data_IF_682392256984
#
_entry.id   IF_682392256984
#
_cell.length_a   1.000
_cell.length_b   1.000
_cell.length_c   1.000
_cell.angle_alpha   90.00
_cell.angle_beta   90.00
_cell.angle_gamma   90.00
#
_symmetry.space_group_name_H-M   'P 1'
#
loop_
_entity.id
_entity.type
_entity.pdbx_description
1 polymer ?
#
# COMPACT_ATOMS: atom_id res chain seq x y z
N UNK A 1 -11.82 36.01 -3.10
CA UNK A 1 -12.07 36.92 -1.18
C UNK A 1 -10.30 37.10 -1.45
N UNK A 2 -9.86 37.92 -0.90
CA UNK A 2 -8.54 38.02 -0.35
C UNK A 2 -8.22 38.23 0.70
N UNK A 3 -7.13 38.04 1.49
CA UNK A 3 -6.73 37.81 2.81
C UNK A 3 -5.17 38.23 2.72
N UNK A 4 -4.72 38.94 3.92
CA UNK A 4 -3.36 39.47 3.26
C UNK A 4 -2.41 40.29 4.63
N UNK A 5 -1.49 40.00 5.29
CA UNK A 5 -0.54 40.24 6.41
C UNK A 5 -0.93 40.55 7.03
N UNK A 6 -0.46 40.11 8.39
CA UNK A 6 0.28 40.69 9.55
C UNK A 6 0.93 39.62 10.62
N UNK A 7 2.59 39.35 10.77
CA UNK A 7 3.41 40.48 10.88
C UNK A 7 4.09 40.45 11.91
N UNK A 8 5.40 40.16 12.08
CA UNK A 8 5.74 41.22 13.58
C UNK A 8 6.95 40.08 13.78
N UNK A 9 8.44 41.28 13.58
CA UNK A 9 9.86 40.93 14.24
C UNK A 9 10.35 42.30 15.03
N UNK A 10 11.37 42.27 15.61
CA UNK A 10 12.84 42.45 15.23
C UNK A 10 13.70 41.06 16.57
N UNK A 11 14.90 41.39 16.68
CA UNK A 11 15.54 42.41 15.84
C UNK A 11 16.95 41.46 16.24
N UNK A 12 18.02 41.80 15.34
CA UNK A 12 19.21 41.35 15.15
C UNK A 12 20.72 42.28 15.40
N UNK A 13 21.98 42.19 15.69
CA UNK A 13 22.83 43.21 15.47
C UNK A 13 23.62 42.37 14.82
N UNK A 14 25.00 43.33 14.12
CA UNK A 14 26.26 42.78 13.49
C UNK A 14 26.92 42.21 14.16
N UNK A 15 28.35 41.60 14.68
CA UNK A 15 29.36 41.67 13.04
C UNK A 15 30.19 40.46 13.37
N UNK A 16 31.23 39.58 12.46
CA UNK A 16 32.18 40.62 11.30
C UNK A 16 32.82 39.19 10.65
N UNK A 17 33.69 39.26 9.41
CA UNK A 17 34.15 38.25 9.03
C UNK A 17 36.11 39.08 8.84
N UNK A 18 36.56 37.63 8.78
CA UNK A 18 37.89 37.90 7.88
C UNK A 18 38.09 36.38 7.49
N UNK A 19 38.76 36.16 6.41
CA UNK A 19 39.50 36.72 5.13
C UNK A 19 39.94 35.80 4.62
N UNK A 20 40.16 36.30 2.91
CA UNK A 20 40.76 35.80 1.90
C UNK A 20 42.12 34.92 1.97
N UNK A 21 42.46 33.94 1.43
CA UNK A 21 44.21 33.54 1.15
C UNK A 21 43.55 32.42 -0.21
N UNK A 22 44.76 33.44 -0.97
CA UNK A 22 44.82 32.55 -2.35
C UNK A 22 45.93 31.78 -2.17
N UNK A 23 46.41 30.28 -3.28
CA UNK A 23 47.18 29.74 -3.32
C UNK A 23 46.59 29.44 -4.58
N UNK A 24 47.59 29.68 -6.15
CA UNK A 24 47.65 29.58 -7.08
C UNK A 24 48.39 28.38 -7.30
N UNK A 25 48.73 27.31 -8.70
CA UNK A 25 49.52 26.50 -9.75
C UNK A 25 48.64 25.12 -10.01
N UNK A 26 48.62 25.56 -11.66
CA UNK A 26 49.08 25.12 -12.40
C UNK A 26 49.13 23.24 -12.32
N UNK A 27 48.61 22.63 -13.07
CA UNK A 27 48.85 20.82 -13.89
C UNK A 27 47.73 20.57 -14.62
N UNK A 28 48.40 20.10 -16.01
CA UNK A 28 47.94 19.99 -17.48
C UNK A 28 47.49 18.46 -17.44
N UNK A 29 47.29 18.30 -18.63
CA UNK A 29 45.87 17.25 -18.84
C UNK A 29 46.19 15.88 -19.47
N UNK A 30 45.36 15.05 -19.25
CA UNK A 30 45.34 13.70 -19.73
C UNK A 30 43.99 12.75 -19.61
N UNK A 31 44.23 11.66 -20.58
CA UNK A 31 43.29 10.35 -20.24
C UNK A 31 41.45 10.49 -20.39
N UNK A 32 41.35 10.41 -21.39
CA UNK A 32 40.05 9.90 -22.18
C UNK A 32 40.24 8.70 -21.81
N UNK A 33 39.08 7.86 -20.61
CA UNK A 33 38.69 6.21 -20.68
C UNK A 33 37.56 6.66 -20.60
N UNK A 34 36.98 5.33 -22.40
CA UNK A 34 35.62 5.30 -22.43
C UNK A 34 35.31 4.24 -21.78
N UNK A 35 34.51 4.38 -20.84
CA UNK A 35 33.41 3.15 -19.58
C UNK A 35 32.59 2.79 -20.74
N UNK A 36 32.59 1.45 -21.04
CA UNK A 36 31.00 0.42 -21.59
C UNK A 36 30.40 -0.09 -20.76
N UNK A 37 29.16 1.01 -20.84
CA UNK A 37 28.14 -0.31 -19.73
C UNK A 37 28.02 -1.72 -20.04
N UNK A 38 28.36 -2.67 -19.17
CA UNK A 38 28.28 -4.00 -19.56
C UNK A 38 27.41 -4.54 -18.86
N UNK A 39 26.64 -5.53 -18.93
CA UNK A 39 26.20 -6.58 -18.30
C UNK A 39 24.16 -6.06 -17.33
N UNK A 40 23.36 -6.94 -18.03
CA UNK A 40 22.22 -7.23 -17.21
C UNK A 40 22.13 -7.11 -16.23
N UNK A 41 21.24 -6.22 -15.05
CA UNK A 41 21.09 -7.37 -14.28
C UNK A 41 19.15 -7.50 -14.31
N UNK A 42 19.08 -8.14 -14.30
CA UNK A 42 18.80 -9.66 -12.82
C UNK A 42 18.01 -9.32 -12.21
N UNK A 43 17.14 -10.86 -12.37
CA UNK A 43 15.97 -11.09 -12.11
C UNK A 43 15.84 -11.19 -10.71
N UNK A 44 14.97 -10.17 -10.10
CA UNK A 44 14.33 -10.69 -8.84
C UNK A 44 13.19 -11.20 -8.34
N UNK A 45 14.09 -12.36 -8.93
CA UNK A 45 13.11 -13.75 -9.20
C UNK A 45 12.78 -14.38 -7.58
N UNK A 46 11.61 -15.10 -7.41
CA UNK A 46 11.05 -16.03 -6.90
C UNK A 46 11.60 -17.02 -5.64
N UNK A 47 11.40 -16.40 -4.70
CA UNK A 47 11.75 -18.03 -3.24
C UNK A 47 10.57 -18.74 -3.66
N UNK A 48 11.11 -20.16 -4.24
CA UNK A 48 10.12 -20.83 -4.20
C UNK A 48 10.32 -22.45 -3.68
N UNK A 49 9.11 -23.14 -3.37
CA UNK A 49 9.36 -24.46 -2.67
C UNK A 49 8.56 -24.23 -1.57
N UNK A 50 7.78 -25.11 -1.58
CA UNK A 50 6.91 -26.52 -2.01
C UNK A 50 6.79 -27.19 -0.41
N UNK A 51 5.65 -28.26 -0.02
CA UNK A 51 5.25 -29.02 -1.45
C UNK A 51 3.59 -28.97 -0.63
N UNK A 52 2.91 -29.16 -1.58
CA UNK A 52 1.31 -29.28 -1.99
C UNK A 52 0.69 -30.25 -1.16
N UNK A 53 -0.59 -29.75 -1.06
CA UNK A 53 -1.88 -31.02 -2.02
C UNK A 53 -2.65 -29.97 -2.50
N UNK A 54 -3.42 -30.64 -3.24
CA UNK A 54 -4.03 -30.16 -4.23
C UNK A 54 -5.49 -30.38 -4.45
N UNK A 55 -6.58 -29.20 -4.37
CA UNK A 55 -7.62 -29.38 -4.49
C UNK A 55 -8.15 -27.76 -5.65
N UNK A 56 -9.22 -28.38 -6.77
CA UNK A 56 -9.29 -27.54 -7.81
C UNK A 56 -10.93 -27.39 -7.23
N UNK A 57 -10.96 -26.02 -6.51
CA UNK A 57 -12.43 -25.80 -6.19
C UNK A 57 -13.01 -24.54 -6.99
N UNK A 58 -14.10 -24.93 -7.14
CA UNK A 58 -14.91 -24.40 -8.66
C UNK A 58 -15.18 -22.96 -7.27
N UNK A 59 -15.21 -21.60 -8.55
CA UNK A 59 -15.60 -20.22 -8.17
C UNK A 59 -16.61 -20.35 -7.03
N UNK A 60 -15.27 -20.19 -5.58
CA UNK A 60 -16.50 -19.99 -4.35
C UNK A 60 -15.88 -19.07 -3.35
N UNK A 61 -16.42 -18.21 -2.61
CA UNK A 61 -16.22 -17.44 -0.97
C UNK A 61 -15.31 -16.66 -1.57
N UNK A 62 -15.25 -14.89 -2.15
CA UNK A 62 -14.47 -14.13 -2.02
C UNK A 62 -14.30 -13.68 -0.96
N UNK A 63 -14.35 -14.27 0.25
CA UNK A 63 -14.36 -13.68 1.26
C UNK A 63 -13.36 -14.86 2.59
N UNK A 64 -11.96 -14.21 2.66
CA UNK A 64 -11.16 -15.55 3.06
C UNK A 64 -11.32 -16.08 4.26
N UNK A 65 -10.52 -16.89 4.77
CA UNK A 65 -10.71 -17.54 6.37
C UNK A 65 -10.81 -16.28 7.13
N UNK A 66 -11.49 -15.98 8.73
CA UNK A 66 -11.05 -15.27 9.57
C UNK A 66 -10.18 -15.38 10.26
N UNK A 67 -8.82 -14.32 10.17
CA UNK A 67 -7.82 -14.33 11.62
C UNK A 67 -8.02 -14.95 12.54
N UNK A 68 -7.75 -16.13 12.91
CA UNK A 68 -7.95 -17.10 14.25
C UNK A 68 -7.26 -16.72 15.24
N UNK A 69 -7.30 -16.69 16.58
CA UNK A 69 -6.47 -15.85 17.80
C UNK A 69 -5.22 -16.47 17.78
N UNK A 70 -5.09 -17.83 17.47
CA UNK A 70 -3.60 -18.55 17.05
C UNK A 70 -2.76 -17.84 16.18
N UNK A 71 -3.59 -16.92 15.57
CA UNK A 71 -2.37 -16.41 14.21
C UNK A 71 -2.49 -14.75 14.76
N UNK A 72 -3.27 -13.79 15.21
CA UNK A 72 -3.45 -13.39 15.78
C UNK A 72 -2.58 -12.96 17.05
N UNK A 73 -2.58 -13.52 18.08
CA UNK A 73 -1.21 -14.15 19.05
C UNK A 73 0.35 -13.60 18.06
N UNK A 74 0.67 -14.67 16.83
CA UNK A 74 1.92 -14.57 16.42
C UNK A 74 1.72 -13.03 15.75
N UNK A 75 0.74 -12.73 15.40
CA UNK A 75 1.09 -11.19 14.81
C UNK A 75 0.92 -10.22 15.73
N UNK A 76 0.74 -10.14 17.05
CA UNK A 76 0.82 -9.30 18.05
C UNK A 76 2.28 -8.98 19.19
N UNK A 77 2.31 -10.19 18.97
CA UNK A 77 3.80 -10.56 20.28
C UNK A 77 4.23 -11.57 19.41
N UNK A 78 6.21 -10.79 19.17
CA UNK A 78 7.30 -11.43 18.86
C UNK A 78 7.82 -12.35 19.77
N UNK A 79 8.24 -13.25 20.07
CA UNK A 79 8.79 -14.73 20.63
C UNK A 79 7.59 -14.60 21.62
N UNK A 80 7.80 -15.01 22.75
CA UNK A 80 6.48 -15.79 23.82
C UNK A 80 5.76 -14.05 24.17
N UNK A 81 4.18 -14.60 23.89
CA UNK A 81 3.11 -13.42 24.36
C UNK A 81 3.28 -13.84 26.03
N UNK A 82 3.19 -12.35 26.52
CA UNK A 82 2.44 -12.09 27.93
C UNK A 82 1.68 -12.74 28.61
N UNK A 83 1.75 -13.14 29.88
CA UNK A 83 0.85 -14.42 30.79
C UNK A 83 -0.56 -13.81 30.37
N UNK A 84 -0.73 -12.95 30.24
CA UNK A 84 -2.50 -11.94 29.87
C UNK A 84 -2.66 -12.13 28.61
N UNK A 85 -2.00 -12.38 27.41
CA UNK A 85 -2.04 -12.83 26.56
C UNK A 85 -2.37 -13.77 26.28
N UNK A 86 -1.81 -14.94 27.07
CA UNK A 86 -1.66 -16.23 26.83
C UNK A 86 -2.78 -16.87 27.97
N UNK A 87 -3.14 -15.98 28.39
CA UNK A 87 -4.35 -16.08 29.40
C UNK A 87 -6.38 -15.83 28.87
N UNK A 88 -5.52 -15.02 27.59
CA UNK A 88 -6.96 -14.85 26.56
C UNK A 88 -7.33 -16.03 25.83
N UNK A 89 -8.03 -17.17 26.66
CA UNK A 89 -8.44 -18.51 26.04
C UNK A 89 -9.58 -18.24 25.09
N UNK A 90 -9.44 -19.11 23.89
CA UNK A 90 -10.57 -19.44 23.18
C UNK A 90 -11.15 -20.39 24.24
N UNK A 91 -12.61 -20.22 24.71
CA UNK A 91 -13.10 -20.72 25.40
C UNK A 91 -13.70 -22.06 24.48
N UNK A 92 -12.90 -22.94 24.57
CA UNK A 92 -13.16 -24.56 23.97
C UNK A 92 -14.50 -24.84 24.28
N UNK A 93 -15.51 -24.55 24.31
CA UNK A 93 -17.39 -25.05 24.42
C UNK A 93 -17.05 -26.42 23.80
N UNK A 94 -16.78 -27.04 24.97
CA UNK A 94 -16.98 -28.85 25.35
C UNK A 94 -18.38 -28.75 25.51
N UNK A 95 -19.44 -29.67 24.74
CA UNK A 95 -20.73 -30.17 24.88
C UNK A 95 -20.97 -29.24 24.34
N UNK A 96 -21.41 -28.69 22.61
CA UNK A 96 -21.89 -27.69 22.18
C UNK A 96 -22.08 -28.49 20.64
N UNK A 97 -23.46 -29.45 20.42
CA UNK A 97 -23.30 -30.41 19.52
C UNK A 97 -24.17 -29.51 18.25
N UNK A 98 -24.68 -28.45 18.52
CA UNK A 98 -24.97 -27.43 17.24
C UNK A 98 -24.00 -26.41 16.85
N UNK A 99 -23.40 -27.61 15.41
CA UNK A 99 -22.28 -26.53 14.62
C UNK A 99 -22.33 -26.05 13.64
N UNK A 100 -22.05 -24.30 14.01
CA UNK A 100 -21.45 -23.58 13.30
C UNK A 100 -21.31 -22.44 13.45
N UNK A 101 -21.94 -21.62 14.81
CA UNK A 101 -21.19 -20.47 15.03
C UNK A 101 -20.50 -20.13 16.10
N UNK A 102 -20.69 -21.06 17.78
CA UNK A 102 -19.38 -20.82 18.86
C UNK A 102 -18.15 -20.53 18.48
N UNK A 103 -17.99 -21.39 17.49
CA UNK A 103 -16.15 -21.26 17.09
C UNK A 103 -15.68 -20.06 16.86
N UNK A 104 -16.74 -19.12 16.28
CA UNK A 104 -16.59 -17.50 15.54
C UNK A 104 -16.21 -16.86 16.55
N UNK A 105 -17.38 -16.85 17.75
CA UNK A 105 -16.75 -16.25 18.66
C UNK A 105 -16.15 -15.80 19.72
N UNK A 106 -15.85 -17.47 20.39
CA UNK A 106 -14.28 -17.87 20.97
C UNK A 106 -12.80 -17.29 20.17
N UNK A 107 -12.74 -17.45 19.22
CA UNK A 107 -11.28 -17.08 18.56
C UNK A 107 -11.64 -15.27 18.63
N UNK A 108 -12.86 -14.82 18.18
CA UNK A 108 -13.00 -13.31 18.18
C UNK A 108 -12.69 -12.30 19.56
N UNK A 109 -13.22 -12.75 20.28
CA UNK A 109 -13.04 -12.75 22.34
C UNK A 109 -12.10 -13.06 22.76
N UNK A 110 -11.25 -13.93 22.13
CA UNK A 110 -9.64 -14.30 22.48
C UNK A 110 -9.18 -12.96 22.28
N UNK A 111 -9.12 -12.59 20.51
CA UNK A 111 -8.58 -11.66 19.73
C UNK A 111 -8.63 -10.35 20.38
N UNK A 112 -10.07 -9.83 20.80
CA UNK A 112 -10.70 -8.40 21.47
C UNK A 112 -9.37 -8.64 22.91
N UNK A 113 -9.55 -9.73 23.68
CA UNK A 113 -8.50 -9.87 24.31
C UNK A 113 -7.44 -9.58 24.38
N UNK A 114 -6.62 -10.19 23.69
CA UNK A 114 -5.41 -9.66 23.17
C UNK A 114 -4.94 -8.38 22.33
N UNK A 115 -5.63 -7.92 22.48
CA UNK A 115 -6.07 -6.44 21.39
C UNK A 115 -5.81 -5.29 22.88
N UNK A 116 -6.69 -5.64 24.14
CA UNK A 116 -6.78 -4.90 25.12
C UNK A 116 -5.08 -5.25 25.94
N UNK A 117 -4.54 -6.36 25.15
CA UNK A 117 -3.56 -6.51 26.20
C UNK A 117 -2.39 -6.00 25.52
N UNK A 118 -2.23 -5.97 24.14
CA UNK A 118 -1.45 -5.27 23.48
C UNK A 118 -1.32 -3.86 23.13
N UNK A 119 -2.02 -2.99 23.50
CA UNK A 119 -2.73 -1.82 23.57
C UNK A 119 -3.13 -1.30 25.31
N UNK A 120 -2.48 -2.29 26.54
CA UNK A 120 -2.74 -1.71 27.45
C UNK A 120 -2.46 -0.25 28.20
N UNK A 121 -0.89 -0.08 27.28
CA UNK A 121 -0.18 1.39 27.57
C UNK A 121 -0.48 2.41 26.98
N UNK A 122 -1.54 2.51 25.87
CA UNK A 122 -2.26 3.49 25.63
C UNK A 122 -3.81 3.26 24.86
N UNK A 123 -4.98 3.48 25.78
CA UNK A 123 -6.09 3.08 25.37
C UNK A 123 -6.90 3.57 24.23
N UNK A 124 -6.19 4.90 24.00
CA UNK A 124 -6.36 5.67 22.64
C UNK A 124 -6.46 4.40 21.55
N UNK A 125 -5.06 3.96 20.76
CA UNK A 125 -4.78 3.21 20.27
C UNK A 125 -5.29 2.12 20.23
N UNK A 126 -5.80 1.16 21.61
CA UNK A 126 -6.33 0.02 21.99
C UNK A 126 -7.56 0.33 21.36
N UNK A 127 -8.85 1.32 21.66
CA UNK A 127 -9.66 1.64 21.02
C UNK A 127 -10.04 1.85 19.92
N UNK A 128 -8.84 2.39 18.94
CA UNK A 128 -8.81 2.55 17.43
C UNK A 128 -8.61 1.32 17.03
N UNK A 129 -7.43 0.14 17.61
CA UNK A 129 -7.03 -0.95 16.82
C UNK A 129 -8.42 -1.86 17.37
N UNK A 130 -8.86 -2.03 18.65
CA UNK A 130 -10.39 -2.94 19.04
C UNK A 130 -12.01 -2.41 17.64
N UNK A 131 -11.85 -1.07 17.67
CA UNK A 131 -12.66 -0.76 16.19
C UNK A 131 -12.29 -1.51 14.81
N UNK A 132 -10.42 -1.33 14.73
CA UNK A 132 -10.43 -2.16 13.21
C UNK A 132 -10.55 -3.31 13.21
N UNK A 133 -10.68 -4.14 14.28
CA UNK A 133 -10.65 -5.67 14.47
C UNK A 133 -12.32 -5.78 14.39
N UNK A 134 -13.39 -4.65 14.74
CA UNK A 134 -14.63 -5.41 14.64
C UNK A 134 -15.43 -4.51 13.78
N UNK A 135 -15.15 -3.59 13.14
CA UNK A 135 -15.57 -3.51 11.78
C UNK A 135 -14.79 -4.01 10.31
N UNK A 136 -13.93 -4.45 10.42
CA UNK A 136 -13.20 -4.69 9.53
C UNK A 136 -12.49 -6.35 9.83
N UNK A 137 -12.60 -6.81 10.63
CA UNK A 137 -12.11 -8.66 11.09
C UNK A 137 -10.25 -8.08 11.15
N UNK A 138 -9.40 -6.99 11.20
CA UNK A 138 -8.24 -6.44 10.64
C UNK A 138 -7.83 -6.40 11.93
N UNK A 139 -6.29 -7.28 11.89
CA UNK A 139 -5.28 -7.08 13.29
C UNK A 139 -4.38 -6.30 13.41
N UNK A 140 -3.97 -5.78 14.03
CA UNK A 140 -3.34 -4.72 14.43
C UNK A 140 -2.12 -4.85 15.08
N UNK A 141 -1.22 -6.08 14.22
CA UNK A 141 0.01 -6.59 14.66
C UNK A 141 1.50 -5.67 14.57
N UNK A 142 2.27 -6.16 14.33
CA UNK A 142 3.57 -5.56 14.01
C UNK A 142 4.69 -6.56 13.61
N UNK A 143 5.74 -5.70 12.53
CA UNK A 143 6.63 -6.55 11.89
C UNK A 143 7.60 -6.94 12.62
N UNK A 144 8.42 -8.26 12.04
CA UNK A 144 9.78 -8.89 12.80
C UNK A 144 11.02 -8.13 12.10
N UNK A 145 11.64 -7.88 13.07
CA UNK A 145 12.92 -7.13 12.45
C UNK A 145 13.80 -8.05 11.46
N UNK A 146 14.02 -7.54 9.98
CA UNK A 146 14.66 -8.28 8.89
C UNK A 146 15.37 -7.43 8.79
N UNK A 147 16.08 -7.59 7.26
CA UNK A 147 17.00 -6.78 6.00
C UNK A 147 15.72 -7.21 4.91
N UNK A 148 15.57 -5.88 4.33
CA UNK A 148 14.46 -6.49 2.98
C UNK A 148 15.07 -5.28 1.96
N UNK A 149 15.42 -6.19 0.73
CA UNK A 149 15.46 -5.37 -0.35
C UNK A 149 14.65 -4.30 -0.98
N UNK A 150 15.32 -3.30 -0.61
CA UNK A 150 14.73 -2.40 -1.57
C UNK A 150 14.87 -1.42 -2.66
N UNK A 151 15.54 -2.76 -4.04
CA UNK A 151 15.95 -2.74 -5.05
C UNK A 151 16.81 -1.65 -5.35
N UNK A 152 16.82 -0.47 -6.36
CA UNK A 152 17.53 1.09 -6.14
C UNK A 152 17.97 1.30 -5.05
N UNK A 153 16.98 1.71 -3.86
CA UNK A 153 17.09 1.84 -3.00
C UNK A 153 18.41 1.44 -1.86
N UNK A 154 18.77 -0.26 -2.19
CA UNK A 154 19.54 -0.81 -1.48
C UNK A 154 19.09 -1.76 -0.47
N UNK A 155 19.94 -2.26 0.17
CA UNK A 155 19.24 -3.33 1.49
C UNK A 155 18.65 -2.07 2.47
N UNK A 156 17.60 -2.65 3.23
CA UNK A 156 16.90 -1.83 4.28
C UNK A 156 16.65 -2.49 5.39
N UNK A 157 17.48 -2.03 6.72
CA UNK A 157 16.92 -2.63 8.15
C UNK A 157 15.86 -2.15 8.60
N UNK A 158 14.51 -3.18 8.25
CA UNK A 158 13.26 -3.03 8.96
C UNK A 158 12.92 -3.24 10.53
N UNK A 159 12.47 -2.86 11.16
CA UNK A 159 12.37 -3.29 12.92
C UNK A 159 11.03 -2.91 13.47
N UNK A 160 10.44 -3.87 14.02
CA UNK A 160 9.25 -3.38 14.48
C UNK A 160 9.23 -1.84 15.27
N UNK A 161 7.89 -1.26 15.59
CA UNK A 161 7.37 0.05 15.79
C UNK A 161 5.96 0.21 16.33
N UNK A 162 5.51 -0.29 17.06
CA UNK A 162 4.10 -0.36 17.51
C UNK A 162 3.09 1.18 17.32
N UNK A 163 1.92 1.35 16.90
CA UNK A 163 1.35 2.37 16.53
C UNK A 163 0.72 2.89 17.89
N UNK A 164 1.56 3.42 18.42
CA UNK A 164 1.37 3.97 20.15
C UNK A 164 1.94 5.41 20.36
N UNK A 165 1.38 6.19 21.19
CA UNK A 165 1.76 7.43 21.20
C UNK A 165 1.85 8.31 20.58
N UNK A 166 3.24 9.06 19.90
CA UNK A 166 2.66 9.73 18.60
C UNK A 166 2.66 8.98 17.44
N UNK A 167 2.58 7.68 16.97
CA UNK A 167 1.87 7.13 16.19
C UNK A 167 0.90 6.77 16.17
N UNK A 168 -0.27 6.88 17.28
CA UNK A 168 -1.45 6.05 17.19
C UNK A 168 -2.68 6.85 16.47
N UNK A 169 -1.96 7.68 15.58
CA UNK A 169 -2.76 8.65 14.52
C UNK A 169 -3.16 7.53 13.26
N UNK A 170 -1.95 7.01 13.34
CA UNK A 170 -1.75 6.35 12.33
C UNK A 170 -3.33 4.60 11.94
N UNK A 171 -3.61 4.53 13.36
CA UNK A 171 -4.61 3.58 13.81
C UNK A 171 -6.40 4.21 13.30
N UNK A 172 -5.73 5.81 13.81
CA UNK A 172 -7.16 6.79 12.89
C UNK A 172 -7.40 6.67 11.78
N UNK A 173 -6.28 6.52 10.95
CA UNK A 173 -6.35 6.89 9.54
C UNK A 173 -6.85 5.42 8.94
N UNK A 174 -6.27 4.41 9.45
CA UNK A 174 -6.52 3.13 8.89
C UNK A 174 -7.76 2.52 9.01
N UNK A 175 -8.49 2.72 9.92
CA UNK A 175 -9.76 2.45 10.74
C UNK A 175 -10.46 3.47 9.67
N UNK A 176 -10.54 4.79 9.54
CA UNK A 176 -10.77 5.45 8.31
C UNK A 176 -10.39 5.58 7.25
N UNK A 177 -9.87 4.43 6.56
CA UNK A 177 -9.52 3.65 5.55
C UNK A 177 -10.29 2.58 5.26
N UNK A 178 -10.38 1.68 6.34
CA UNK A 178 -11.50 0.59 6.40
C UNK A 178 -12.83 1.02 6.24
N UNK A 179 -12.89 2.11 6.87
CA UNK A 179 -14.42 2.57 7.05
C UNK A 179 -14.98 2.99 5.48
N UNK A 180 -14.45 3.86 4.86
CA UNK A 180 -14.13 4.47 3.58
C UNK A 180 -14.20 3.35 2.77
N UNK A 181 -13.70 2.03 2.47
CA UNK A 181 -13.39 1.27 1.91
C UNK A 181 -15.02 0.26 1.89
N UNK A 182 -15.05 0.22 3.43
CA UNK A 182 -16.47 -0.74 3.37
C UNK A 182 -17.68 0.20 2.62
N UNK A 183 -17.95 1.46 3.00
CA UNK A 183 -18.91 2.12 2.09
C UNK A 183 -18.90 2.17 0.63
N UNK A 184 -17.96 2.39 0.36
CA UNK A 184 -17.41 2.67 -0.82
C UNK A 184 -17.80 0.92 -1.69
N UNK A 185 -17.42 -0.33 -1.18
CA UNK A 185 -17.81 -1.26 -1.70
C UNK A 185 -19.46 -1.46 -1.80
N UNK A 186 -19.90 -1.16 -0.57
CA UNK A 186 -21.25 -1.13 -0.34
C UNK A 186 -22.07 -0.04 -1.54
N UNK A 187 -21.11 0.92 -1.95
CA UNK A 187 -22.06 1.65 -2.97
C UNK A 187 -22.07 0.98 -4.28
N UNK A 188 -20.59 0.46 -4.37
CA UNK A 188 -20.50 -0.14 -5.91
C UNK A 188 -21.26 -1.24 -6.03
N UNK A 189 -21.76 -2.03 -4.97
CA UNK A 189 -23.05 -3.01 -5.16
C UNK A 189 -24.68 -2.93 -5.28
N UNK A 190 -24.19 -1.56 -5.09
CA UNK A 190 -25.63 -0.81 -4.42
C UNK A 190 -26.77 -1.12 -5.64
N UNK A 191 -26.71 -1.18 -7.14
CA UNK A 191 -27.57 -1.54 -7.88
C UNK A 191 -27.14 -2.40 -8.84
N UNK A 192 -26.43 -3.48 -8.48
CA UNK A 192 -25.69 -4.37 -9.44
C UNK A 192 -25.33 -5.82 -8.87
N UNK A 193 -25.74 -6.61 -10.31
CA UNK A 193 -26.29 -8.13 -9.53
C UNK A 193 -24.53 -9.03 -9.88
N UNK A 194 -23.46 -8.04 -10.37
CA UNK A 194 -22.56 -8.66 -10.53
C UNK A 194 -21.83 -7.97 -9.02
N UNK A 195 -20.93 -9.11 -8.18
CA UNK A 195 -19.75 -8.54 -7.31
C UNK A 195 -18.48 -8.51 -7.37
N UNK A 196 -17.64 -7.40 -7.49
CA UNK A 196 -16.56 -7.27 -7.32
C UNK A 196 -15.65 -8.51 -7.07
N UNK A 197 -14.67 -8.92 -7.49
CA UNK A 197 -13.51 -9.97 -6.80
C UNK A 197 -12.63 -9.73 -5.85
N UNK A 198 -12.26 -8.23 -5.76
CA UNK A 198 -11.43 -7.44 -4.89
C UNK A 198 -12.09 -7.48 -3.98
N UNK A 199 -11.04 -8.46 -2.60
CA UNK A 199 -11.25 -8.25 -1.63
C UNK A 199 -10.73 -7.28 -0.60
N UNK A 200 -11.05 -6.57 0.33
CA UNK A 200 -10.66 -5.35 0.76
C UNK A 200 -10.22 -5.94 2.18
N UNK A 201 -10.70 -7.12 3.01
CA UNK A 201 -10.74 -7.21 4.45
C UNK A 201 -11.22 -8.97 4.64
N UNK A 202 -10.59 -9.28 6.00
CA UNK A 202 -10.10 -8.87 6.75
C UNK A 202 -8.69 -8.75 6.02
N UNK A 203 -7.57 -7.99 7.19
CA UNK A 203 -6.33 -7.89 6.82
C UNK A 203 -5.24 -8.11 7.94
N UNK A 204 -4.07 -8.71 7.52
CA UNK A 204 -3.08 -8.55 8.85
C UNK A 204 -2.38 -7.26 8.67
N UNK A 205 -2.15 -6.69 9.48
CA UNK A 205 -1.40 -5.45 9.66
C UNK A 205 -0.09 -5.85 10.32
N UNK A 206 1.00 -5.29 9.68
CA UNK A 206 2.86 -5.59 10.36
C UNK A 206 3.24 -4.08 10.77
N UNK A 207 3.42 -2.90 11.82
CA UNK A 207 3.41 -2.38 12.26
C UNK A 207 5.12 -2.01 12.09
N UNK A 208 5.47 -1.25 11.48
CA UNK A 208 7.05 -1.29 11.55
C UNK A 208 7.71 0.37 10.91
N UNK A 209 8.88 0.52 11.46
CA UNK A 209 9.94 1.61 10.55
C UNK A 209 11.17 0.95 9.93
N UNK A 210 11.48 1.53 9.49
CA UNK A 210 12.77 1.85 8.40
C UNK A 210 13.53 2.07 9.47
N UNK A 211 15.07 1.62 9.47
CA UNK A 211 16.30 2.50 9.94
C UNK A 211 16.97 3.10 9.58
N UNK A 212 16.83 4.55 9.61
CA UNK A 212 18.02 5.83 8.69
C UNK A 212 17.08 6.24 7.61
N UNK A 213 15.50 5.99 7.17
CA UNK A 213 15.03 5.75 5.95
C UNK A 213 13.58 5.42 6.32
N UNK A 214 12.66 6.48 5.88
CA UNK A 214 11.15 6.68 5.27
C UNK A 214 10.63 5.70 4.09
N UNK A 215 11.23 4.62 4.22
CA UNK A 215 10.72 3.55 2.60
C UNK A 215 11.21 2.41 2.82
N UNK A 216 10.48 1.28 2.17
CA UNK A 216 8.77 1.83 2.23
C UNK A 216 7.95 2.42 2.85
N UNK A 217 6.79 2.93 2.17
CA UNK A 217 5.79 3.39 2.92
C UNK A 217 4.58 2.43 3.50
N UNK A 218 4.33 0.78 2.77
CA UNK A 218 4.10 -0.18 2.97
C UNK A 218 4.57 -1.19 2.22
N UNK A 219 4.59 -2.12 2.65
CA UNK A 219 4.26 -3.24 0.93
C UNK A 219 3.36 -4.42 1.40
N UNK A 220 3.11 -5.47 0.15
CA UNK A 220 2.07 -6.23 0.36
C UNK A 220 2.81 -8.09 0.38
N UNK A 221 2.25 -8.79 1.22
CA UNK A 221 2.55 -10.11 1.04
C UNK A 221 2.03 -11.24 1.80
N UNK A 222 1.18 -11.97 1.13
CA UNK A 222 0.83 -13.32 2.11
C UNK A 222 -0.24 -12.84 2.91
N UNK A 223 -1.19 -12.15 1.77
CA UNK A 223 -2.43 -11.94 2.63
C UNK A 223 -2.00 -10.67 4.04
N UNK A 224 -1.27 -10.17 4.33
CA UNK A 224 -0.33 -9.30 5.17
C UNK A 224 -0.38 -8.16 4.68
N UNK A 225 -0.74 -6.60 5.00
CA UNK A 225 0.06 -5.30 4.84
C UNK A 225 1.20 -5.05 5.51
N UNK A 226 2.39 -5.07 5.52
CA UNK A 226 3.07 -4.23 6.69
C UNK A 226 3.64 -2.97 6.24
N UNK A 227 2.76 -2.01 7.29
CA UNK A 227 2.63 -0.46 7.47
C UNK A 227 4.16 0.30 8.27
N UNK A 228 4.60 0.89 7.25
CA UNK A 228 5.75 2.14 7.84
C UNK A 228 5.03 3.31 9.08
N UNK A 229 5.17 3.14 9.92
CA UNK A 229 4.67 4.34 11.04
C UNK A 229 5.87 5.99 11.21
N UNK A 230 6.64 5.85 10.00
CA UNK A 230 7.51 6.08 10.02
C UNK A 230 7.53 6.53 7.79
N UNK A 231 6.47 6.30 7.17
CA UNK A 231 6.87 5.86 6.07
C UNK A 231 6.61 7.54 5.54
N UNK A 232 7.37 7.63 4.14
CA UNK A 232 7.18 9.03 3.54
C UNK A 232 5.97 9.50 2.77
N UNK A 233 5.01 8.48 2.67
CA UNK A 233 3.79 9.06 1.91
C UNK A 233 3.11 9.12 3.23
N UNK A 234 2.47 8.80 4.57
CA UNK A 234 1.64 8.44 5.35
C UNK A 234 1.48 10.08 6.16
N UNK A 235 1.75 11.14 4.92
CA UNK A 235 1.28 12.61 5.47
C UNK A 235 -0.13 13.05 6.25
N UNK A 236 -1.23 12.19 5.12
CA UNK A 236 -2.54 12.23 6.04
C UNK A 236 -3.54 11.23 5.81
N UNK A 237 -4.22 11.20 6.31
CA UNK A 237 -5.34 10.17 6.38
C UNK A 237 -5.61 9.84 4.67
N UNK A 238 -5.74 10.63 3.86
CA UNK A 238 -6.22 10.63 2.79
C UNK A 238 -4.84 9.36 1.95
N UNK A 239 -3.98 9.96 1.85
CA UNK A 239 -2.37 9.69 1.39
C UNK A 239 -2.59 8.18 1.91
N UNK A 240 -2.31 7.81 3.15
CA UNK A 240 -2.57 6.45 3.90
C UNK A 240 -3.89 5.65 3.15
N UNK A 241 -4.96 6.54 3.09
CA UNK A 241 -5.76 5.38 2.56
C UNK A 241 -6.06 5.03 0.87
N UNK A 242 -5.33 6.05 0.29
CA UNK A 242 -4.48 6.06 -1.33
C UNK A 242 -3.39 5.04 -1.32
N UNK A 243 -2.79 4.93 -0.46
CA UNK A 243 -1.50 4.04 0.15
C UNK A 243 -2.23 2.27 0.35
N UNK A 244 -2.99 2.18 1.17
CA UNK A 244 -4.01 1.44 1.73
C UNK A 244 -4.68 0.56 0.05
N UNK A 245 -5.17 1.33 -0.29
CA UNK A 245 -5.66 0.72 -1.68
C UNK A 245 -4.75 0.09 -2.66
N UNK A 246 -3.98 0.35 -2.65
CA UNK A 246 -2.30 0.41 -3.91
C UNK A 246 -1.94 -1.05 -3.40
N UNK A 247 -1.87 -0.89 -1.92
CA UNK A 247 -1.10 -2.42 -0.59
C UNK A 247 -2.37 -3.76 -0.97
N UNK A 248 -3.39 -3.27 -1.15
CA UNK A 248 -4.75 -4.32 -1.19
C UNK A 248 -4.73 -4.34 -2.73
N UNK A 249 -4.58 -3.97 -3.45
CA UNK A 249 -4.11 -4.57 -5.20
C UNK A 249 -3.67 -5.45 -5.53
N UNK A 250 -1.92 -5.55 -4.81
CA UNK A 250 -0.91 -6.16 -4.90
C UNK A 250 -1.14 -7.66 -4.02
N UNK A 251 -1.83 -7.81 -3.39
CA UNK A 251 -2.79 -8.36 -2.46
C UNK A 251 -3.78 -9.63 -3.42
N UNK A 252 -4.30 -8.54 -4.17
CA UNK A 252 -5.61 -9.14 -5.11
C UNK A 252 -5.11 -9.61 -6.46
N UNK A 253 -3.95 -9.22 -6.76
CA UNK A 253 -3.05 -9.54 -8.20
C UNK A 253 -2.60 -10.59 -8.00
N UNK A 254 -1.63 -11.32 -7.00
CA UNK A 254 -0.78 -12.43 -6.62
C UNK A 254 -2.14 -13.08 -6.27
N UNK A 255 -3.10 -13.43 -5.38
CA UNK A 255 -3.99 -14.12 -5.27
C UNK A 255 -4.73 -14.40 -6.33
N UNK A 256 -4.87 -13.75 -7.64
CA UNK A 256 -4.99 -13.90 -9.02
C UNK A 256 -4.39 -14.62 -9.42
N UNK A 257 -2.91 -14.80 -9.14
CA UNK A 257 -1.73 -15.33 -9.74
C UNK A 257 -1.31 -14.29 -10.72
N UNK A 258 -0.64 -13.22 -10.50
CA UNK A 258 0.13 -11.79 -11.35
C UNK A 258 -0.88 -12.02 -12.18
N UNK A 259 -2.10 -11.33 -12.23
CA UNK A 259 -2.83 -11.07 -13.21
C UNK A 259 -2.28 -9.97 -14.03
N UNK A 260 -1.66 -8.93 -13.54
CA UNK A 260 -1.44 -7.94 -14.06
C UNK A 260 0.18 -8.18 -15.38
N UNK A 261 0.19 -9.14 -14.90
CA UNK A 261 2.05 -9.26 -15.57
C UNK A 261 1.66 -10.30 -17.14
N UNK A 262 0.03 -11.05 -16.84
CA UNK A 262 -0.71 -11.68 -17.88
C UNK A 262 -1.56 -10.70 -19.05
N UNK A 263 -1.97 -9.46 -18.17
CA UNK A 263 -3.44 -9.39 -19.19
C UNK A 263 -2.90 -7.21 -19.49
N UNK A 264 -1.64 -7.03 -18.27
CA UNK A 264 -1.44 -5.28 -18.45
C UNK A 264 -0.32 -4.92 -19.35
N UNK A 265 1.03 -6.59 -18.96
CA UNK A 265 1.73 -6.05 -19.45
C UNK A 265 1.81 -5.53 -21.03
N UNK A 266 1.55 -6.24 -21.97
CA UNK A 266 1.09 -5.69 -23.67
C UNK A 266 0.86 -4.05 -23.73
N UNK A 267 0.20 -3.59 -22.87
CA UNK A 267 -0.25 -2.32 -22.49
C UNK A 267 0.87 -1.13 -21.82
N UNK A 268 1.63 -1.83 -21.11
CA UNK A 268 2.14 -1.17 -20.28
C UNK A 268 3.85 -0.54 -20.99
N UNK A 269 4.16 -1.63 -21.87
CA UNK A 269 5.51 -2.00 -22.87
C UNK A 269 5.44 -1.39 -23.81
N UNK A 270 3.83 -1.31 -24.30
CA UNK A 270 3.59 -0.63 -25.55
C UNK A 270 4.06 1.15 -25.14
N UNK A 271 3.09 1.70 -23.75
CA UNK A 271 3.72 3.16 -23.41
C UNK A 271 5.07 3.29 -22.98
N UNK A 272 5.42 2.34 -22.43
CA UNK A 272 6.89 2.58 -22.08
C UNK A 272 7.86 2.52 -23.10
N UNK A 273 7.36 1.80 -24.57
CA UNK A 273 8.52 1.65 -26.15
C UNK A 273 8.16 3.38 -26.57
N UNK A 274 6.83 3.68 -26.56
CA UNK A 274 6.47 4.89 -27.18
C UNK A 274 7.21 6.02 -26.42
N UNK A 275 7.42 6.49 -24.79
CA UNK A 275 8.10 7.03 -24.03
C UNK A 275 8.95 7.12 -23.52
N UNK A 276 10.18 6.22 -24.29
CA UNK A 276 11.35 5.72 -24.24
C UNK A 276 11.92 6.67 -25.44
N UNK A 277 12.93 7.59 -25.39
CA UNK A 277 13.64 8.25 -26.42
C UNK A 277 14.70 7.34 -26.76
N UNK A 278 15.53 7.83 -27.75
CA UNK A 278 16.70 7.06 -28.82
C UNK A 278 17.57 7.19 -27.96
N UNK A 279 18.33 7.87 -26.57
CA UNK A 279 19.13 7.84 -25.32
C UNK A 279 18.43 6.32 -24.83
N UNK A 280 17.34 5.51 -24.42
CA UNK A 280 17.09 4.52 -23.59
C UNK A 280 16.76 5.36 -22.13
N UNK A 281 15.87 6.59 -22.39
CA UNK A 281 15.32 7.24 -21.22
C UNK A 281 13.95 7.44 -21.41
N UNK A 282 13.24 7.22 -19.85
CA UNK A 282 12.05 7.52 -20.26
C UNK A 282 11.60 9.24 -20.44
N UNK A 283 10.32 9.59 -21.11
CA UNK A 283 10.01 11.09 -20.88
C UNK A 283 8.67 11.29 -20.20
N UNK A 284 9.01 11.57 -18.95
CA UNK A 284 8.04 12.08 -18.60
C UNK A 284 6.88 12.76 -19.06
N UNK A 285 6.96 13.65 -19.70
CA UNK A 285 6.12 14.59 -20.26
C UNK A 285 5.13 13.41 -21.09
N UNK A 286 5.73 12.80 -22.15
CA UNK A 286 4.84 11.78 -22.36
C UNK A 286 3.91 10.83 -21.77
N UNK A 287 4.42 10.27 -20.35
CA UNK A 287 4.22 9.28 -19.58
C UNK A 287 3.06 9.89 -18.87
N UNK A 288 2.92 11.21 -18.56
CA UNK A 288 1.57 11.68 -18.15
C UNK A 288 0.19 11.49 -18.45
N UNK A 289 0.35 11.61 -19.35
CA UNK A 289 -1.11 11.07 -19.79
C UNK A 289 -1.83 9.38 -19.68
N UNK A 290 -0.88 9.03 -19.58
CA UNK A 290 -0.91 7.57 -19.39
C UNK A 290 -0.79 7.00 -17.79
N UNK A 291 -0.27 8.06 -17.08
CA UNK A 291 0.13 7.74 -15.43
C UNK A 291 -1.21 7.84 -14.68
N UNK A 292 -1.78 6.40 -14.24
CA UNK A 292 -3.19 6.37 -13.68
C UNK A 292 -3.12 7.46 -12.47
N UNK A 293 -2.39 7.54 -11.58
CA UNK A 293 -1.85 8.29 -10.44
C UNK A 293 -1.04 9.43 -10.48
N UNK A 294 -0.61 10.14 -9.24
CA UNK A 294 -0.19 11.31 -9.50
C UNK A 294 1.28 11.74 -8.98
N UNK A 295 1.37 10.51 -8.13
CA UNK A 295 3.02 10.18 -7.87
C UNK A 295 4.10 9.74 -8.98
N UNK A 296 4.75 10.76 -7.87
CA UNK A 296 6.03 10.97 -8.91
C UNK A 296 7.17 10.58 -8.00
N UNK A 297 8.36 9.94 -8.20
CA UNK A 297 9.41 9.83 -7.20
C UNK A 297 10.37 10.47 -7.35
N UNK A 298 11.43 10.69 -6.14
CA UNK A 298 12.41 11.89 -6.49
C UNK A 298 13.56 11.53 -6.93
N UNK A 299 13.32 12.10 -8.84
CA UNK A 299 13.88 12.09 -9.95
C UNK A 299 13.26 12.22 -11.11
N UNK A 300 12.08 12.25 -11.10
CA UNK A 300 11.25 13.31 -11.75
C UNK A 300 10.22 12.10 -12.82
N UNK A 301 10.07 10.79 -12.38
CA UNK A 301 9.36 9.92 -13.65
C UNK A 301 8.22 9.53 -12.51
N UNK A 302 6.62 9.01 -12.80
CA UNK A 302 5.85 8.62 -12.31
C UNK A 302 6.31 7.15 -11.26
N UNK A 303 5.29 6.82 -9.93
CA UNK A 303 5.96 5.71 -9.92
C UNK A 303 5.63 4.16 -10.73
N UNK A 304 4.45 4.01 -11.02
CA UNK A 304 4.03 3.43 -11.83
C UNK A 304 4.89 3.20 -13.33
N UNK A 305 5.87 4.28 -13.51
CA UNK A 305 6.88 3.91 -14.44
C UNK A 305 8.26 4.72 -13.72
N UNK A 306 8.64 4.18 -12.75
CA UNK A 306 10.05 3.86 -12.36
C UNK A 306 11.00 2.80 -12.62
N UNK A 307 12.08 2.82 -13.23
CA UNK A 307 12.76 1.98 -13.50
C UNK A 307 13.08 0.95 -12.55
N UNK A 308 12.84 -0.24 -12.70
CA UNK A 308 12.95 -1.20 -11.33
C UNK A 308 11.26 -1.36 -10.91
N UNK A 309 10.40 -0.48 -11.48
CA UNK A 309 8.98 -0.78 -11.21
C UNK A 309 8.52 -1.62 -12.24
N UNK A 310 7.28 -2.57 -12.18
CA UNK A 310 7.27 -2.83 -13.30
C UNK A 310 5.56 -2.36 -13.14
N UNK A 311 5.11 -3.46 -14.30
CA UNK A 311 3.67 -3.70 -14.63
C UNK A 311 2.51 -3.77 -13.44
N UNK A 312 2.88 -4.62 -12.19
CA UNK A 312 2.22 -4.84 -11.03
C UNK A 312 1.81 -3.29 -10.10
N UNK A 313 3.37 -2.44 -10.23
CA UNK A 313 2.99 -1.02 -9.62
C UNK A 313 1.80 0.18 -10.89
N UNK A 314 2.07 -0.36 -12.01
CA UNK A 314 1.47 0.22 -13.10
C UNK A 314 -0.14 -0.24 -12.89
N UNK A 315 -0.61 -1.36 -12.58
CA UNK A 315 -2.07 -1.95 -12.46
C UNK A 315 -2.07 -1.32 -10.78
N UNK A 316 -1.52 -1.51 -9.64
CA UNK A 316 -1.95 -1.16 -8.57
C UNK A 316 -2.14 0.48 -8.54
N UNK A 317 -1.47 1.40 -9.16
CA UNK A 317 -2.13 2.84 -9.30
C UNK A 317 -3.28 2.72 -9.74
N UNK A 318 -3.39 1.95 -10.56
CA UNK A 318 -4.37 1.73 -11.83
C UNK A 318 -5.90 1.29 -10.85
N UNK A 319 -5.63 0.64 -10.16
CA UNK A 319 -7.31 0.20 -8.78
C UNK A 319 -7.15 1.27 -8.29
N UNK A 320 -6.12 2.10 -7.17
CA UNK A 320 -6.22 3.31 -6.97
C UNK A 320 -6.52 4.19 -7.55
N UNK A 321 -6.23 4.73 -8.61
CA UNK A 321 -7.00 5.47 -9.54
C UNK A 321 -8.37 5.27 -9.79
N UNK A 322 -8.76 3.92 -9.76
CA UNK A 322 -10.69 3.65 -10.18
C UNK A 322 -11.31 3.84 -8.96
N UNK A 323 -10.38 3.36 -7.78
CA UNK A 323 -11.10 3.60 -6.71
C UNK A 323 -11.38 5.10 -6.44
N UNK A 324 -10.33 6.12 -6.33
CA UNK A 324 -10.36 7.44 -6.20
C UNK A 324 -11.16 8.26 -7.15
N UNK A 325 -11.35 7.97 -8.85
CA UNK A 325 -12.80 8.35 -9.43
C UNK A 325 -14.04 8.11 -9.06
N UNK A 326 -14.34 6.37 -8.51
CA UNK A 326 -15.64 6.53 -8.12
C UNK A 326 -15.46 7.21 -6.82
N UNK A 327 -15.05 7.52 -6.16
CA UNK A 327 -15.29 8.16 -4.21
C UNK A 327 -15.91 9.72 -4.68
N UNK A 328 -15.39 9.84 -5.49
CA UNK A 328 -16.21 11.45 -5.85
C UNK A 328 -17.23 11.67 -6.72
N UNK A 329 -17.83 9.80 -7.59
CA UNK A 329 -18.64 10.03 -8.30
C UNK A 329 -19.93 9.68 -7.07
N UNK A 330 -19.82 8.51 -6.07
CA UNK A 330 -20.23 8.06 -5.01
C UNK A 330 -20.57 9.46 -4.25
N UNK A 331 -19.57 10.29 -3.78
CA UNK A 331 -20.37 11.24 -3.04
C UNK A 331 -20.86 12.73 -3.95
N UNK A 332 -21.16 12.59 -4.87
CA UNK A 332 -22.24 13.15 -5.54
C UNK A 332 -21.39 14.75 -6.46
N UNK A 333 -19.54 14.45 -6.08
CA UNK A 333 -18.91 15.01 -7.02
C UNK A 333 -18.10 14.97 -8.25
N UNK A 334 -17.96 15.78 -9.05
CA UNK A 334 -17.09 15.86 -10.46
C UNK A 334 -15.62 16.16 -10.34
N UNK A 335 -15.39 15.16 -10.95
CA UNK A 335 -13.99 14.66 -11.16
C UNK A 335 -13.28 15.95 -11.58
N UNK A 336 -12.27 16.38 -10.46
CA UNK A 336 -11.10 17.49 -10.64
C UNK A 336 -10.44 17.59 -11.91
N UNK A 337 -10.38 16.12 -13.01
CA UNK A 337 -9.42 16.22 -14.07
C UNK A 337 -10.75 14.83 -14.98
N UNK A 338 -10.38 15.11 -16.35
CA UNK A 338 -10.93 14.27 -17.20
C UNK A 338 -10.87 12.81 -16.65
N UNK A 339 -11.41 11.65 -16.84
CA UNK A 339 -11.84 10.11 -15.77
C UNK A 339 -10.71 9.61 -16.60
N UNK A 340 -10.00 9.12 -16.17
CA UNK A 340 -8.55 8.29 -16.78
C UNK A 340 -8.74 7.34 -18.18
N UNK A 341 -9.94 6.59 -17.60
CA UNK A 341 -10.32 5.82 -18.86
C UNK A 341 -10.66 6.48 -20.89
N UNK A 342 -10.92 8.13 -20.40
CA UNK A 342 -11.13 9.05 -21.49
C UNK A 342 -9.94 9.79 -21.72
N UNK A 343 -7.97 9.55 -21.52
CA UNK A 343 -7.09 9.34 -22.12
C UNK A 343 -6.96 9.03 -23.46
N UNK A 344 -5.85 8.49 -23.69
CA UNK A 344 -5.52 7.67 -25.20
C UNK A 344 -6.22 6.48 -25.00
N UNK A 345 -5.81 5.25 -25.91
CA UNK A 345 -6.60 4.14 -25.73
C UNK A 345 -6.34 3.27 -24.86
N UNK A 346 -4.60 3.15 -24.44
CA UNK A 346 -4.19 2.33 -23.51
C UNK A 346 -5.04 2.64 -22.14
N UNK A 347 -5.41 4.00 -22.09
CA UNK A 347 -5.91 3.75 -20.55
C UNK A 347 -7.47 3.53 -20.80
N UNK A 348 -8.07 3.42 -21.48
CA UNK A 348 -9.19 2.78 -21.77
C UNK A 348 -9.06 1.47 -21.53
N UNK A 349 -8.09 0.61 -22.87
CA UNK A 349 -8.17 -0.92 -22.40
C UNK A 349 -7.49 -1.51 -20.97
N UNK A 350 -6.84 -0.76 -20.41
CA UNK A 350 -6.51 -0.95 -18.78
C UNK A 350 -7.79 -0.92 -18.05
N UNK A 351 -8.00 -0.38 -17.70
CA UNK A 351 -9.16 0.31 -17.49
C UNK A 351 -10.67 -0.89 -17.17
N UNK A 352 -10.74 -0.65 -18.90
CA UNK A 352 -11.79 -2.19 -19.31
C UNK A 352 -11.26 -3.32 -18.16
N UNK A 353 -10.01 -3.80 -18.70
CA UNK A 353 -9.54 -5.06 -18.07
C UNK A 353 -9.84 -5.39 -16.32
N UNK A 354 -9.38 -3.96 -15.86
CA UNK A 354 -8.56 -4.20 -14.47
C UNK A 354 -10.69 -4.12 -13.65
N UNK A 355 -11.57 -3.48 -14.66
CA UNK A 355 -12.96 -3.31 -14.39
C UNK A 355 -13.79 -4.97 -14.59
N UNK A 356 -13.43 -5.32 -15.53
CA UNK A 356 -14.10 -6.47 -15.97
C UNK A 356 -13.78 -7.89 -14.63
N UNK A 357 -12.37 -8.05 -14.59
CA UNK A 357 -12.01 -8.92 -13.82
C UNK A 357 -12.11 -8.38 -12.17
N UNK A 358 -11.95 -7.50 -12.01
CA UNK A 358 -11.23 -7.10 -10.28
C UNK A 358 -12.66 -6.55 -9.91
N UNK A 359 -13.15 -5.65 -10.10
CA UNK A 359 -14.49 -4.77 -9.97
C UNK A 359 -16.02 -5.73 -10.59
N UNK A 360 -16.05 -6.47 -11.38
CA UNK A 360 -17.27 -7.55 -11.89
C UNK A 360 -17.79 -6.81 -13.03
N UNK A 361 -16.83 -5.72 -13.92
CA UNK A 361 -17.92 -5.18 -14.77
C UNK A 361 -18.04 -3.70 -14.47
N UNK A 362 -18.09 -3.54 -13.14
CA UNK A 362 -19.03 -2.32 -12.87
C UNK A 362 -18.41 -0.87 -12.79
N UNK A 363 -18.84 0.22 -13.72
CA UNK A 363 -18.37 1.79 -13.79
C UNK A 363 -19.04 2.43 -13.66
N UNK A 364 -19.17 3.04 -12.96
CA UNK A 364 -20.01 4.58 -12.48
C UNK A 364 -19.40 5.97 -12.93
N UNK A 365 -18.39 6.03 -13.68
CA UNK A 365 -17.72 7.03 -14.08
C UNK A 365 -18.37 7.10 -15.49
N UNK A 366 -18.76 8.54 -15.75
CA UNK A 366 -19.87 8.65 -17.48
C UNK A 366 -18.92 8.40 -18.29
N UNK A 367 -19.50 7.99 -19.16
CA UNK A 367 -19.28 7.86 -20.57
C UNK A 367 -18.06 8.96 -21.18
N UNK A 368 -16.87 8.82 -21.94
CA UNK A 368 -16.14 9.67 -22.77
C UNK A 368 -17.14 10.70 -23.33
N UNK A 369 -16.76 11.86 -23.66
CA UNK A 369 -16.93 13.12 -24.30
C UNK A 369 -16.64 12.51 -26.06
#
# INVERSE_FOLDING_TARGET
>A
MVLTLMGCAPSSPRTTAPEASTSTASGQPGATTSVTPAGSAGDAGAADGAATDGSVDTAGTTTPPPITARRAMTLMFLGDPPAEARSCRVQSSAHSSDGSSSARSSDGDAIRCMLAVRFAGDGQAGKSALALYDEAGTVAGIEEPHMMDGGWRGMLKLVPEPPVGRHRRHLVWLLGAAQDFNQWFADLHRDKKTKARYRHQPLELRFFRSVGRTTPSAYASGWTVAYNVSGSLHSSAKAVRETMFHELFHLNDRDHGNWSEQHLTPIYDSIVTRCTNKWNKLNTACLRPYAPHHVMVRGGTYYAFQPGNGVWEYAAELATRYYVEHREIFAGRRLAKPAFKCGPEENARSWTLLVDEFFGGIDHIPACP
#
